data_IF_558074321908
#
_entry.id   IF_558074321908
#
_cell.length_a   1.000
_cell.length_b   1.000
_cell.length_c   1.000
_cell.angle_alpha   90.00
_cell.angle_beta   90.00
_cell.angle_gamma   90.00
#
_symmetry.space_group_name_H-M   'P 1'
#
loop_
_entity.id
_entity.type
_entity.pdbx_description
1 polymer ?
#
# COMPACT_ATOMS: atom_id res chain seq x y z
N UNK A 1 6.00 -11.34 -19.14
CA UNK A 1 6.62 -9.94 -18.83
C UNK A 1 7.77 -10.07 -18.22
N UNK A 2 8.56 -8.73 -18.83
CA UNK A 2 10.26 -8.52 -18.45
C UNK A 2 10.29 -7.40 -17.62
N UNK A 3 10.58 -7.31 -17.09
CA UNK A 3 11.14 -6.25 -16.02
C UNK A 3 12.68 -5.96 -15.80
N UNK A 4 12.60 -4.28 -16.21
CA UNK A 4 14.09 -4.26 -15.89
C UNK A 4 14.33 -4.18 -14.74
N UNK A 5 16.36 -4.89 -14.52
CA UNK A 5 16.42 -5.17 -13.11
C UNK A 5 16.54 -3.46 -12.64
N UNK A 6 17.35 -2.79 -12.89
CA UNK A 6 17.27 -1.22 -12.81
C UNK A 6 16.20 -0.45 -12.73
N UNK A 7 15.12 -1.06 -12.41
CA UNK A 7 13.91 -0.24 -11.33
C UNK A 7 14.14 -1.19 -9.87
N UNK A 8 14.90 -1.56 -10.02
CA UNK A 8 14.92 -1.39 -8.74
C UNK A 8 16.63 -1.44 -7.82
N UNK A 9 16.29 -1.08 -6.66
CA UNK A 9 17.40 -0.80 -5.62
C UNK A 9 17.13 -1.61 -4.27
N UNK A 10 18.27 -1.59 -3.42
CA UNK A 10 18.47 -1.59 -2.16
C UNK A 10 18.00 -0.76 -1.48
N UNK A 11 17.29 -0.10 -0.33
CA UNK A 11 17.32 1.03 0.70
C UNK A 11 16.70 0.28 1.55
N UNK A 12 17.31 0.93 2.63
CA UNK A 12 16.96 1.06 4.00
C UNK A 12 15.56 1.60 3.96
N UNK A 13 14.18 0.88 5.02
CA UNK A 13 13.01 1.40 4.97
C UNK A 13 12.84 2.72 5.35
N UNK A 14 13.65 3.18 6.45
CA UNK A 14 14.08 4.70 7.27
C UNK A 14 14.19 5.75 6.26
N UNK A 15 14.92 5.12 4.98
CA UNK A 15 15.45 6.39 4.60
C UNK A 15 13.96 6.38 3.02
N UNK A 16 13.39 5.74 2.76
CA UNK A 16 12.72 5.81 2.16
C UNK A 16 11.31 7.10 1.73
N UNK A 17 10.61 7.71 1.55
CA UNK A 17 9.67 8.57 1.60
C UNK A 17 8.39 7.99 1.64
N UNK A 18 7.50 8.48 2.43
CA UNK A 18 6.34 7.85 2.28
C UNK A 18 5.44 7.62 0.77
N UNK A 19 4.57 6.37 0.64
CA UNK A 19 4.47 5.98 -0.38
C UNK A 19 5.39 4.76 -1.21
N UNK A 20 6.77 4.60 -0.94
CA UNK A 20 7.64 3.61 -1.11
C UNK A 20 7.18 2.88 -1.09
N UNK A 21 7.15 1.79 -1.81
CA UNK A 21 6.70 0.16 -1.78
C UNK A 21 7.99 -0.96 -1.20
N UNK A 22 8.29 -1.55 -1.12
CA UNK A 22 8.98 -2.57 -0.21
C UNK A 22 9.27 -3.63 -0.19
N UNK A 23 10.09 -4.52 -0.76
CA UNK A 23 9.89 -5.97 -0.04
C UNK A 23 10.04 -6.33 1.11
N UNK A 24 9.84 -6.74 2.18
CA UNK A 24 10.00 -7.22 3.39
C UNK A 24 9.23 -9.06 3.68
N UNK A 25 10.15 -9.34 3.89
CA UNK A 25 9.60 -10.85 4.49
C UNK A 25 9.19 -11.33 2.88
N UNK A 26 9.89 -11.18 1.95
CA UNK A 26 9.09 -11.72 0.21
C UNK A 26 7.57 -11.64 0.26
N UNK A 27 7.08 -10.48 1.02
CA UNK A 27 6.04 -9.76 0.95
C UNK A 27 6.02 -7.99 0.36
N UNK A 28 5.37 -7.83 -0.54
CA UNK A 28 5.33 -6.09 -0.72
C UNK A 28 4.81 -5.43 0.51
N UNK A 29 5.41 -4.28 1.03
CA UNK A 29 4.65 -3.40 1.56
C UNK A 29 4.72 -1.96 0.92
N UNK A 30 3.22 -1.40 1.52
CA UNK A 30 3.75 0.40 1.43
C UNK A 30 3.92 1.16 3.09
N UNK A 31 5.00 2.18 2.43
CA UNK A 31 5.53 2.86 3.47
C UNK A 31 4.23 3.97 3.76
N UNK A 32 3.78 4.10 4.91
CA UNK A 32 3.17 5.16 5.09
C UNK A 32 3.75 6.29 6.53
N UNK A 33 2.85 7.58 6.64
CA UNK A 33 3.14 8.26 7.71
C UNK A 33 2.27 7.59 9.05
N UNK A 34 2.72 8.10 10.21
CA UNK A 34 2.27 7.04 11.57
C UNK A 34 0.59 7.91 11.44
N UNK A 35 0.02 6.94 12.03
CA UNK A 35 -1.28 6.94 12.30
C UNK A 35 -1.57 7.78 13.36
N UNK A 36 -0.96 8.07 14.26
CA UNK A 36 -1.48 7.95 16.02
C UNK A 36 -0.87 9.42 16.55
N UNK A 37 -0.06 9.85 15.97
CA UNK A 37 1.06 11.07 16.95
C UNK A 37 1.96 11.68 15.91
N UNK A 38 1.15 12.84 15.43
CA UNK A 38 2.21 13.91 14.72
C UNK A 38 3.35 14.25 15.58
N UNK A 39 3.41 13.82 17.07
CA UNK A 39 4.81 13.90 18.01
C UNK A 39 5.35 13.00 17.77
N UNK A 40 5.37 11.78 17.00
CA UNK A 40 6.40 10.22 16.71
C UNK A 40 5.80 10.39 15.42
N UNK A 41 7.16 10.91 14.88
CA UNK A 41 7.47 10.75 13.31
C UNK A 41 8.05 9.32 12.72
N UNK A 42 7.44 8.48 13.70
CA UNK A 42 8.16 6.82 12.91
C UNK A 42 7.24 6.67 11.93
N UNK A 43 7.84 6.46 11.17
CA UNK A 43 7.03 5.29 9.88
C UNK A 43 6.45 4.33 10.06
N UNK A 44 5.32 4.11 9.45
CA UNK A 44 4.63 2.49 10.07
C UNK A 44 4.34 2.21 8.46
N UNK A 45 4.16 1.25 7.94
CA UNK A 45 3.96 0.34 6.93
C UNK A 45 2.53 -0.70 6.93
N UNK A 46 2.56 -0.46 5.49
CA UNK A 46 0.90 -1.57 5.36
C UNK A 46 1.36 -2.86 4.71
N UNK A 47 1.05 -3.91 5.29
CA UNK A 47 1.51 -5.64 4.52
C UNK A 47 0.33 -5.40 2.92
N UNK A 48 0.56 -5.14 1.78
CA UNK A 48 0.28 -5.62 1.29
C UNK A 48 -0.31 -7.04 0.50
N UNK A 49 0.73 -7.87 0.89
CA UNK A 49 0.56 -9.22 0.25
C UNK A 49 1.02 -10.28 1.63
N UNK A 50 0.71 -11.58 1.48
CA UNK A 50 1.31 -12.40 2.71
C UNK A 50 0.04 -12.50 3.81
N UNK A 51 0.71 -12.96 4.97
CA UNK A 51 -0.14 -13.65 6.03
C UNK A 51 -0.73 -12.60 6.70
N UNK A 52 -0.39 -11.23 6.71
CA UNK A 52 -0.49 -10.66 7.45
C UNK A 52 -0.79 -8.91 6.27
N UNK A 53 -1.49 -8.78 5.16
CA UNK A 53 -2.14 -8.12 4.02
C UNK A 53 -3.24 -7.70 5.11
N UNK A 54 -2.86 -6.08 4.80
CA UNK A 54 -3.77 -5.01 5.53
C UNK A 54 -3.24 -4.73 6.84
N UNK A 55 -2.45 -5.18 7.80
CA UNK A 55 -1.82 -5.00 8.87
C UNK A 55 -0.59 -3.87 8.92
N UNK A 56 -1.07 -2.71 9.80
CA UNK A 56 -0.37 -2.09 10.05
C UNK A 56 0.83 -2.13 10.72
N UNK A 57 2.39 -2.15 10.49
CA UNK A 57 3.29 -1.95 11.87
C UNK A 57 4.12 -0.88 11.17
N UNK A 58 4.74 -0.85 12.76
CA UNK A 58 5.92 0.60 13.06
C UNK A 58 7.15 -0.03 12.22
N UNK A 59 7.72 1.04 11.56
CA UNK A 59 9.32 0.58 11.00
C UNK A 59 10.06 1.18 12.56
N UNK A 60 11.17 0.05 12.48
CA UNK A 60 12.23 -0.22 13.35
C UNK A 60 13.16 -0.10 12.99
N UNK A 61 14.10 0.60 14.30
CA UNK A 61 15.73 0.58 13.79
C UNK A 61 16.58 -0.05 14.49
N UNK A 62 17.19 -0.71 12.75
CA UNK A 62 17.94 -1.78 12.32
C UNK A 62 17.04 -3.17 11.57
N UNK A 63 16.03 -2.65 11.04
CA UNK A 63 15.97 -3.07 9.63
C UNK A 63 16.46 -3.19 8.56
N UNK A 64 16.68 -4.50 7.85
CA UNK A 64 17.72 -4.56 6.68
C UNK A 64 17.78 -3.96 5.70
N UNK A 65 18.41 -3.31 4.38
CA UNK A 65 18.27 -2.77 3.42
C UNK A 65 17.09 -3.72 2.77
N UNK A 66 16.12 -3.39 2.12
CA UNK A 66 14.93 -4.07 1.43
C UNK A 66 14.77 -3.90 0.16
N UNK A 67 14.59 -4.41 -0.59
CA UNK A 67 14.27 -4.16 -2.01
C UNK A 67 13.36 -3.30 -2.33
N UNK A 68 13.29 -2.33 -3.13
CA UNK A 68 12.56 -0.89 -3.31
C UNK A 68 12.63 -0.55 -4.71
N UNK A 69 11.50 0.06 -5.18
CA UNK A 69 11.99 0.91 -6.86
C UNK A 69 13.11 1.87 -6.98
N UNK A 70 14.05 1.89 -7.64
CA UNK A 70 14.89 2.74 -8.06
C UNK A 70 14.58 4.03 -8.90
N UNK A 71 15.08 5.48 -8.44
CA UNK A 71 14.49 6.35 -8.87
C UNK A 71 15.09 6.30 -10.54
N UNK A 72 14.24 6.81 -11.25
CA UNK A 72 12.98 7.52 -11.33
C UNK A 72 11.68 6.61 -11.34
N UNK A 73 12.09 5.59 -11.17
CA UNK A 73 10.81 4.54 -11.05
C UNK A 73 10.03 4.69 -9.79
N UNK A 74 8.73 4.47 -10.77
CA UNK A 74 7.33 4.42 -9.29
C UNK A 74 6.54 3.32 -9.70
N UNK A 75 5.34 3.29 -8.84
CA UNK A 75 4.42 2.95 -9.08
C UNK A 75 2.91 3.41 -9.17
N UNK A 76 1.87 2.86 -9.89
CA UNK A 76 0.20 3.46 -9.48
C UNK A 76 -0.55 2.20 -8.79
N UNK A 77 -1.52 2.23 -8.42
CA UNK A 77 -2.49 1.46 -8.54
C UNK A 77 -3.31 0.82 -9.38
N UNK A 78 -3.54 -0.04 -10.33
CA UNK A 78 -4.41 -0.65 -11.17
C UNK A 78 -5.89 -1.28 -10.55
N UNK A 79 -6.78 -1.33 -11.28
CA UNK A 79 -8.02 -2.28 -11.01
C UNK A 79 -8.12 -2.89 -12.46
N UNK A 80 -8.72 -4.14 -12.57
CA UNK A 80 -9.13 -4.91 -13.28
C UNK A 80 -10.22 -4.52 -14.11
N UNK A 81 -9.91 -4.13 -16.12
CA UNK A 81 -10.77 -3.71 -16.83
C UNK A 81 -12.65 -4.21 -16.33
N UNK A 82 -13.34 -3.34 -15.98
CA UNK A 82 -14.81 -4.02 -16.22
C UNK A 82 -15.12 -4.07 -14.20
N UNK A 83 -13.67 -4.44 -13.73
CA UNK A 83 -14.02 -4.83 -12.41
C UNK A 83 -15.18 -3.87 -11.45
N UNK A 84 -15.88 -4.59 -11.05
CA UNK A 84 -17.51 -4.03 -10.32
C UNK A 84 -16.94 -3.65 -8.54
N UNK A 85 -17.18 -2.33 -8.27
CA UNK A 85 -16.57 -2.05 -6.70
C UNK A 85 -17.79 -2.55 -5.76
N UNK A 86 -17.36 -3.25 -4.59
CA UNK A 86 -18.27 -3.22 -3.51
C UNK A 86 -18.24 -1.97 -2.79
N UNK A 87 -19.74 -2.06 -2.07
CA UNK A 87 -19.54 -1.32 -1.23
C UNK A 87 -19.95 -1.39 0.14
N UNK A 88 -19.71 -2.71 1.11
CA UNK A 88 -20.54 -2.83 2.14
C UNK A 88 -19.49 -3.50 2.99
N UNK A 89 -17.84 -4.00 2.47
CA UNK A 89 -16.74 -4.85 3.50
C UNK A 89 -15.96 -3.86 3.75
N UNK A 90 -15.38 -3.71 4.83
CA UNK A 90 -14.38 -2.58 5.04
C UNK A 90 -13.28 -3.70 4.97
N UNK A 91 -12.64 -4.08 3.84
CA UNK A 91 -11.89 -5.29 4.20
C UNK A 91 -10.02 -4.19 3.97
N UNK A 92 -9.27 -4.92 4.88
CA UNK A 92 -7.86 -4.36 5.05
C UNK A 92 -7.26 -4.54 3.83
N UNK A 93 -6.15 -3.62 3.50
CA UNK A 93 -5.54 -4.02 1.71
C UNK A 93 -6.48 -3.72 0.49
N UNK A 94 -7.42 -3.22 0.91
CA UNK A 94 -8.76 -2.85 -0.20
C UNK A 94 -8.52 -1.44 -0.56
N UNK A 95 -8.27 -1.00 -1.86
CA UNK A 95 -8.33 -0.23 -2.39
C UNK A 95 -9.80 0.90 -2.46
N UNK A 96 -9.78 1.69 -1.98
CA UNK A 96 -11.15 2.46 -2.27
C UNK A 96 -10.99 4.00 -2.79
N UNK A 97 -12.11 4.17 -3.31
CA UNK A 97 -12.24 5.91 -4.42
C UNK A 97 -12.95 6.19 -3.45
N UNK A 98 -12.58 7.48 -2.78
CA UNK A 98 -13.21 8.52 -2.04
C UNK A 98 -13.48 10.02 -3.06
N UNK A 99 -14.03 10.68 -2.58
CA UNK A 99 -14.10 12.40 -3.19
C UNK A 99 -12.73 12.96 -3.05
N UNK A 100 -11.92 12.82 -1.98
CA UNK A 100 -10.58 13.42 -1.86
C UNK A 100 -9.63 11.99 -2.86
N UNK A 101 -9.77 11.23 -3.32
CA UNK A 101 -8.94 10.48 -3.99
C UNK A 101 -8.37 9.05 -3.99
N UNK A 102 -8.16 8.21 -4.14
CA UNK A 102 -7.65 6.65 -3.89
C UNK A 102 -6.79 6.61 -2.39
N UNK A 103 -7.35 5.83 -2.15
CA UNK A 103 -6.86 5.36 -0.85
C UNK A 103 -6.57 4.11 0.08
N UNK A 104 -5.59 3.68 0.33
CA UNK A 104 -5.64 2.42 0.68
C UNK A 104 -6.09 2.09 2.27
N UNK A 105 -7.35 1.07 2.52
CA UNK A 105 -7.60 0.51 4.28
C UNK A 105 -6.33 -0.34 4.52
N UNK A 106 -5.61 0.22 5.82
CA UNK A 106 -4.60 -0.72 6.69
C UNK A 106 -5.30 -0.60 8.16
N UNK A 107 -5.28 -1.17 9.01
CA UNK A 107 -5.89 -1.71 10.28
C UNK A 107 -4.56 -2.00 11.07
N UNK A 108 -4.74 -1.77 12.42
CA UNK A 108 -3.71 -2.22 13.79
C UNK A 108 -5.01 -3.63 14.13
N UNK A 109 -4.28 -4.44 14.36
CA UNK A 109 -5.28 -5.55 15.36
C UNK A 109 -4.94 -5.44 16.78
N UNK A 110 -6.43 -5.00 17.34
CA UNK A 110 -6.42 -4.79 18.69
C UNK A 110 -6.27 -6.43 19.74
N UNK A 111 -5.81 -5.66 21.14
CA UNK A 111 -6.33 -7.34 21.56
C UNK A 111 -7.41 -8.13 21.38
N UNK A 112 -8.51 -7.79 21.15
CA UNK A 112 -9.58 -8.25 21.04
C UNK A 112 -9.67 -9.37 19.26
N UNK A 113 -9.09 -8.65 18.39
CA UNK A 113 -9.04 -8.95 16.99
C UNK A 113 -9.79 -8.43 16.58
N UNK A 114 -10.45 -6.90 16.83
CA UNK A 114 -11.11 -6.15 16.28
C UNK A 114 -10.32 -5.12 15.69
N UNK A 115 -9.59 -4.78 14.37
CA UNK A 115 -8.74 -4.04 13.83
C UNK A 115 -9.66 -2.83 13.86
N UNK A 116 -8.50 -2.10 14.43
CA UNK A 116 -8.89 -0.29 13.88
C UNK A 116 -8.55 0.10 12.55
N UNK A 117 -9.42 0.94 11.80
CA UNK A 117 -9.12 0.68 10.23
C UNK A 117 -8.73 2.01 9.96
N UNK A 118 -7.70 2.46 9.60
CA UNK A 118 -7.14 3.59 8.83
C UNK A 118 -7.01 3.73 7.00
N UNK A 119 -7.64 4.83 6.93
CA UNK A 119 -7.00 5.26 5.68
C UNK A 119 -5.38 5.78 5.14
N UNK A 120 -5.24 5.43 4.38
CA UNK A 120 -3.85 6.02 3.66
C UNK A 120 -3.96 6.31 2.12
N UNK A 121 -3.17 7.44 1.93
CA UNK A 121 -3.32 8.10 0.41
C UNK A 121 -2.01 6.74 -0.59
N UNK A 122 -2.51 6.77 -1.76
CA UNK A 122 -1.41 6.67 -2.20
C UNK A 122 0.15 6.81 -2.17
N UNK A 123 0.19 8.38 -2.06
CA UNK A 123 1.59 8.61 -1.60
C UNK A 123 2.09 8.71 0.08
N UNK A 124 1.44 7.48 0.57
CA UNK A 124 1.81 7.41 2.17
C UNK A 124 1.35 7.58 2.92
N UNK A 125 0.37 9.20 2.70
CA UNK A 125 -0.21 10.06 3.58
C UNK A 125 -1.11 9.36 4.68
N UNK A 126 -1.20 10.03 5.98
CA UNK A 126 -2.21 9.25 6.99
C UNK A 126 -3.54 10.52 6.52
N UNK A 127 -4.80 9.54 6.29
CA UNK A 127 -6.01 10.44 5.38
C UNK A 127 -7.09 10.55 7.15
N UNK A 128 -6.73 9.42 8.09
CA UNK A 128 -8.09 9.19 9.61
C UNK A 128 -8.05 8.34 9.15
N UNK A 129 -9.66 8.10 9.90
CA UNK A 129 -10.18 6.74 9.64
C UNK A 129 -10.64 5.92 8.47
N UNK A 130 -11.27 5.01 8.31
CA UNK A 130 -11.22 4.25 7.30
C UNK A 130 -12.80 4.96 6.56
N UNK A 131 -12.72 5.40 5.49
CA UNK A 131 -14.39 6.03 4.82
C UNK A 131 -15.05 5.08 5.15
N UNK A 132 -16.26 5.60 5.54
CA UNK A 132 -17.78 5.21 5.76
C UNK A 132 -18.68 5.68 4.34
N UNK A 133 -19.45 4.80 4.41
CA UNK A 133 -20.67 5.03 3.79
C UNK A 133 -20.27 4.20 2.26
N UNK A 134 -20.62 5.09 1.17
CA UNK A 134 -21.22 4.71 -0.32
C UNK A 134 -19.59 5.17 -0.77
N UNK A 135 -18.56 4.61 -0.32
CA UNK A 135 -17.28 4.28 -1.31
C UNK A 135 -16.85 3.39 -2.42
N UNK A 136 -16.64 3.26 -3.35
CA UNK A 136 -16.28 2.14 -4.84
C UNK A 136 -15.11 1.52 -3.94
N UNK A 137 -14.89 0.35 -3.58
CA UNK A 137 -14.01 -0.41 -2.92
C UNK A 137 -13.78 -1.69 -3.81
N UNK A 138 -12.29 -1.91 -4.03
CA UNK A 138 -11.80 -3.18 -4.85
C UNK A 138 -10.87 -3.55 -3.90
N UNK A 139 -11.78 -5.14 -4.01
CA UNK A 139 -10.75 -5.93 -2.95
C UNK A 139 -9.82 -6.62 -3.71
N UNK A 140 -9.72 -6.54 -4.91
CA UNK A 140 -8.99 -7.01 -5.96
C UNK A 140 -8.16 -5.65 -6.84
N UNK A 141 -6.80 -5.63 -7.22
CA UNK A 141 -5.57 -4.50 -7.45
C UNK A 141 -5.03 -4.84 -7.34
N UNK A 142 -3.84 -4.17 -8.52
CA UNK A 142 -2.10 -4.66 -8.69
C UNK A 142 -1.34 -3.54 -8.50
N UNK A 143 -0.42 -3.64 -8.17
CA UNK A 143 0.38 -2.60 -8.03
C UNK A 143 1.40 -2.58 -9.74
N UNK A 144 1.35 -1.48 -10.38
CA UNK A 144 1.58 -1.51 -12.03
C UNK A 144 3.45 -0.42 -11.42
N UNK A 145 4.32 -0.95 -12.12
CA UNK A 145 6.02 -0.03 -12.26
C UNK A 145 5.66 1.19 -13.57
N UNK A 146 5.82 2.06 -13.60
CA UNK A 146 6.09 3.25 -14.31
C UNK A 146 7.05 4.23 -14.06
N UNK A 147 7.09 4.94 -15.22
CA UNK A 147 8.54 5.95 -15.43
C UNK A 147 7.88 7.22 -15.65
N UNK A 148 7.97 8.11 -14.96
CA UNK A 148 7.46 9.75 -14.67
C UNK A 148 7.57 10.37 -16.03
N UNK A 149 7.82 9.97 -17.05
CA UNK A 149 7.42 10.74 -18.12
C UNK A 149 6.81 9.80 -19.34
N UNK A 150 6.11 8.74 -18.67
CA UNK A 150 4.80 7.96 -19.27
C UNK A 150 3.96 7.44 -17.71
N UNK A 151 3.08 8.74 -17.36
CA UNK A 151 2.54 8.40 -16.01
C UNK A 151 1.74 7.36 -16.23
N UNK A 152 0.69 6.45 -15.19
CA UNK A 152 -0.09 5.44 -15.98
C UNK A 152 -0.05 4.55 -16.70
N UNK A 153 1.03 4.30 -17.88
CA UNK A 153 1.35 3.72 -18.49
C UNK A 153 2.19 2.25 -17.60
N UNK A 154 1.49 1.33 -17.49
CA UNK A 154 2.55 -0.15 -17.07
C UNK A 154 3.59 -0.60 -18.05
N UNK A 155 4.74 -0.51 -17.44
CA UNK A 155 6.20 -0.97 -17.49
C UNK A 155 6.01 -2.54 -17.08
N UNK A 156 4.92 -2.76 -16.30
CA UNK A 156 4.50 -4.21 -16.17
C UNK A 156 3.89 -4.35 -14.62
N UNK A 157 3.13 -5.31 -14.00
CA UNK A 157 3.08 -5.52 -12.63
C UNK A 157 3.90 -6.09 -12.01
N UNK A 158 4.01 -5.38 -10.65
CA UNK A 158 4.62 -5.66 -9.57
C UNK A 158 4.24 -6.59 -8.54
N UNK A 159 2.63 -6.73 -8.41
CA UNK A 159 2.15 -7.34 -7.35
C UNK A 159 0.54 -7.47 -7.66
N UNK A 160 -0.04 -8.50 -7.02
CA UNK A 160 -1.44 -8.25 -7.10
C UNK A 160 -2.14 -8.42 -5.44
N UNK A 161 -2.90 -7.59 -5.23
CA UNK A 161 -3.60 -8.08 -4.15
C UNK A 161 -4.55 -8.48 -4.71
N UNK A 162 -4.97 -9.64 -3.78
CA UNK A 162 -6.69 -10.64 -4.02
C UNK A 162 -7.18 -10.36 -2.45
N UNK A 163 -8.03 -9.96 -2.07
CA UNK A 163 -8.49 -10.06 -0.59
C UNK A 163 -10.53 -11.02 -1.19
N UNK A 164 -10.78 -11.35 -1.88
CA UNK A 164 -12.00 -12.07 -2.04
C UNK A 164 -12.05 -13.30 -1.92
N UNK A 165 -10.69 -13.90 -1.24
CA UNK A 165 -10.99 -15.17 -1.32
C UNK A 165 -10.43 -15.84 0.17
N UNK A 166 -11.15 -14.86 0.94
CA UNK A 166 -11.18 -14.91 2.36
C UNK A 166 -12.52 -15.28 2.94
#
# INVERSE_FOLDING_TARGET
MTFPAEAFAERIPQDLSPGSIFLFREAWALLVDNQADPSDPTPCFVMLQGDRVGTVFKVVQGMPPCLTLAEPFAWFAAVPQGAVPVHQTLETASLSVTPSGVVLVGGIPDRWGVADKFAFGMKGQFIGETPHGAVRRFAKWSAELYHPSQPFVSLGQLFEVDRSSR
#
